data_IF_482756813987
#
_entry.id   IF_482756813987
#
_cell.length_a   1.000
_cell.length_b   1.000
_cell.length_c   1.000
_cell.angle_alpha   90.00
_cell.angle_beta   90.00
_cell.angle_gamma   90.00
#
_symmetry.space_group_name_H-M   'P 1'
#
loop_
_entity.id
_entity.type
_entity.pdbx_description
1 polymer ?
#
# COMPACT_ATOMS: atom_id res chain seq x y z
N UNK A 1 -19.89 -19.71 -27.58
CA UNK A 1 -21.06 -19.94 -26.83
C UNK A 1 -20.16 -20.04 -25.33
N UNK A 2 -19.11 -20.38 -25.20
CA UNK A 2 -18.46 -20.48 -23.63
C UNK A 2 -17.44 -19.16 -22.84
N UNK A 3 -17.17 -18.62 -24.24
CA UNK A 3 -16.38 -17.24 -23.63
C UNK A 3 -17.30 -16.49 -22.63
N UNK A 4 -18.41 -15.93 -22.89
CA UNK A 4 -19.31 -15.07 -22.60
C UNK A 4 -20.04 -15.95 -20.73
N UNK A 5 -19.74 -17.07 -20.59
CA UNK A 5 -19.97 -17.57 -19.47
C UNK A 5 -18.92 -17.62 -18.14
N UNK A 6 -17.64 -17.68 -18.69
CA UNK A 6 -16.37 -17.82 -18.05
C UNK A 6 -16.00 -16.25 -17.91
N UNK A 7 -16.56 -14.99 -18.58
CA UNK A 7 -16.23 -13.30 -17.97
C UNK A 7 -17.09 -13.38 -16.62
N UNK A 8 -18.52 -13.47 -16.24
CA UNK A 8 -19.25 -13.47 -15.26
C UNK A 8 -18.70 -14.19 -14.00
N UNK A 9 -17.51 -14.84 -13.93
CA UNK A 9 -16.88 -15.37 -12.68
C UNK A 9 -16.03 -15.14 -12.53
N UNK A 10 -15.08 -14.33 -12.97
CA UNK A 10 -14.20 -13.48 -12.91
C UNK A 10 -13.75 -12.73 -11.52
N UNK A 11 -13.20 -12.96 -10.83
CA UNK A 11 -12.88 -12.19 -9.29
C UNK A 11 -12.73 -10.64 -9.67
N UNK A 12 -13.59 -9.63 -8.98
CA UNK A 12 -13.18 -8.35 -8.50
C UNK A 12 -12.58 -8.14 -7.56
N UNK A 13 -11.37 -7.27 -7.93
CA UNK A 13 -10.27 -7.33 -6.63
C UNK A 13 -9.98 -5.80 -6.62
N UNK A 14 -9.98 -5.49 -5.28
CA UNK A 14 -9.26 -4.41 -4.79
C UNK A 14 -8.22 -4.45 -4.04
N UNK A 15 -6.88 -3.80 -4.64
CA UNK A 15 -6.05 -3.89 -3.98
C UNK A 15 -5.81 -2.22 -2.95
N UNK A 16 -6.39 -2.33 -1.45
CA UNK A 16 -5.92 -1.75 -0.76
C UNK A 16 -4.85 -1.52 0.20
N UNK A 17 -4.06 -0.54 0.10
CA UNK A 17 -2.78 -0.71 0.68
C UNK A 17 -2.42 0.82 1.50
N UNK A 18 -1.22 0.53 2.43
CA UNK A 18 -0.53 1.59 3.05
C UNK A 18 0.28 2.25 1.58
N UNK A 19 0.34 3.81 1.49
CA UNK A 19 1.07 4.42 0.75
C UNK A 19 2.75 3.75 1.00
N UNK A 20 3.20 3.69 -0.14
CA UNK A 20 4.56 3.56 -0.06
C UNK A 20 4.77 2.13 0.69
N UNK A 21 3.97 1.11 0.33
CA UNK A 21 3.86 -0.10 1.00
C UNK A 21 4.32 -1.06 0.11
N UNK A 22 4.62 -0.91 -1.39
CA UNK A 22 4.59 -2.27 -2.37
C UNK A 22 3.37 -2.15 -3.16
N UNK A 23 2.49 -1.24 -3.51
CA UNK A 23 0.83 -1.34 -4.08
C UNK A 23 1.64 -1.63 -5.64
N UNK A 24 2.21 -0.96 -5.93
CA UNK A 24 2.65 -1.61 -7.69
C UNK A 24 3.25 -3.04 -7.42
N UNK A 25 3.77 -3.53 -6.67
CA UNK A 25 4.26 -4.56 -6.53
C UNK A 25 3.27 -5.83 -6.54
N UNK A 26 2.34 -5.28 -5.88
CA UNK A 26 1.28 -6.38 -5.30
C UNK A 26 0.45 -6.18 -6.84
N UNK A 27 -0.10 -5.08 -7.48
CA UNK A 27 -0.70 -5.06 -8.59
C UNK A 27 0.12 -5.80 -10.03
N UNK A 28 1.42 -5.85 -9.82
CA UNK A 28 2.31 -6.57 -10.91
C UNK A 28 1.80 -8.21 -10.47
N UNK A 29 1.99 -8.83 -9.38
CA UNK A 29 1.66 -9.78 -9.11
C UNK A 29 0.46 -10.33 -9.70
N UNK A 30 -0.33 -9.35 -9.49
CA UNK A 30 -1.80 -10.34 -9.46
C UNK A 30 -2.24 -9.54 -11.19
N UNK A 31 -1.51 -9.18 -11.62
CA UNK A 31 -1.80 -8.74 -13.12
C UNK A 31 -1.10 -10.05 -13.93
N UNK A 32 -0.62 -10.94 -13.19
CA UNK A 32 -0.11 -12.30 -13.95
C UNK A 32 -1.43 -13.42 -13.56
N UNK A 33 -2.23 -13.03 -13.35
CA UNK A 33 -3.26 -13.72 -13.30
C UNK A 33 -4.10 -13.36 -14.61
N UNK A 34 -4.05 -14.71 -15.63
CA UNK A 34 -4.73 -14.71 -16.97
C UNK A 34 -6.12 -14.20 -17.05
N UNK A 35 -6.31 -12.84 -17.54
CA UNK A 35 -7.52 -12.10 -17.77
C UNK A 35 -7.75 -10.99 -16.86
N UNK A 36 -6.73 -10.87 -15.87
CA UNK A 36 -7.44 -9.87 -14.68
C UNK A 36 -6.71 -9.02 -15.40
N UNK A 37 -7.00 -7.40 -15.79
CA UNK A 37 -6.69 -6.49 -16.27
C UNK A 37 -6.75 -5.06 -15.20
N UNK A 38 -6.42 -4.17 -15.46
CA UNK A 38 -6.17 -2.67 -14.50
C UNK A 38 -6.75 -1.79 -15.04
N UNK A 39 -7.57 -1.10 -14.89
CA UNK A 39 -8.37 0.36 -14.54
C UNK A 39 -6.75 1.33 -14.08
N UNK A 40 -6.91 2.43 -15.09
CA UNK A 40 -5.91 3.00 -14.18
C UNK A 40 -5.84 3.91 -13.23
N UNK A 41 -7.39 3.03 -12.71
CA UNK A 41 -7.63 4.56 -11.57
C UNK A 41 -7.48 4.21 -10.27
N UNK A 42 -7.01 5.06 -9.20
CA UNK A 42 -6.46 5.03 -8.26
C UNK A 42 -7.36 5.45 -7.29
N UNK A 43 -7.84 4.63 -6.25
CA UNK A 43 -8.82 5.98 -5.43
C UNK A 43 -8.22 6.03 -3.94
N UNK A 44 -8.60 7.22 -3.82
CA UNK A 44 -8.16 7.90 -2.55
C UNK A 44 -9.07 8.27 -1.62
N UNK A 45 -8.56 8.20 -0.24
CA UNK A 45 -10.01 8.78 0.91
C UNK A 45 -11.18 9.94 0.58
N UNK A 46 -10.96 10.34 -0.58
CA UNK A 46 -11.62 11.52 -1.43
C UNK A 46 -13.16 10.82 -1.24
N UNK A 47 -14.23 11.62 -1.79
CA UNK A 47 -15.69 11.65 -1.92
C UNK A 47 -15.98 10.61 -3.05
N UNK A 48 -15.02 10.13 -3.75
CA UNK A 48 -14.84 9.13 -4.75
C UNK A 48 -14.85 7.62 -4.60
N UNK A 49 -14.71 7.74 -3.02
CA UNK A 49 -14.08 5.99 -2.79
C UNK A 49 -15.30 5.07 -3.07
N UNK A 50 -16.47 5.00 -3.12
CA UNK A 50 -17.33 4.31 -3.49
C UNK A 50 -17.85 3.85 -5.02
N UNK A 51 -16.68 4.67 -6.13
CA UNK A 51 -16.73 4.52 -7.34
C UNK A 51 -16.19 2.86 -7.35
N UNK A 52 -15.26 2.43 -6.27
CA UNK A 52 -14.61 0.82 -6.38
C UNK A 52 -15.84 -0.08 -6.24
N UNK A 53 -16.88 0.36 -6.22
CA UNK A 53 -17.79 -0.86 -5.87
C UNK A 53 -18.57 -0.89 -7.60
N UNK A 54 -18.49 -0.25 -8.28
CA UNK A 54 -18.42 -0.59 -9.65
C UNK A 54 -17.08 -1.09 -10.40
N UNK A 55 -16.50 -1.68 -9.67
CA UNK A 55 -15.38 -3.06 -10.14
C UNK A 55 -15.94 -3.91 -11.16
N UNK A 56 -15.65 -3.94 -11.80
CA UNK A 56 -16.20 -5.52 -13.26
C UNK A 56 -15.39 -6.53 -12.65
N UNK A 57 -15.96 -7.69 -13.26
CA UNK A 57 -15.73 -8.88 -13.24
C UNK A 57 -14.26 -9.23 -14.03
N UNK A 58 -13.04 -9.51 -13.64
CA UNK A 58 -11.55 -9.14 -14.16
C UNK A 58 -10.73 -8.17 -13.79
N UNK A 59 -11.71 -7.48 -13.40
CA UNK A 59 -11.19 -5.35 -13.00
C UNK A 59 -10.22 -5.71 -12.11
N UNK A 60 -9.06 -5.09 -11.72
CA UNK A 60 -8.05 -5.28 -10.79
C UNK A 60 -8.35 -3.34 -10.42
N UNK A 61 -8.86 -3.08 -9.23
CA UNK A 61 -8.20 -1.78 -8.98
C UNK A 61 -7.72 -1.52 -7.63
N UNK A 62 -6.59 -0.02 -7.40
CA UNK A 62 -5.90 0.36 -6.31
C UNK A 62 -6.46 1.71 -6.00
N UNK A 63 -6.46 1.22 -4.14
CA UNK A 63 -6.78 2.54 -3.20
C UNK A 63 -5.73 2.07 -2.24
N UNK A 64 -6.15 3.48 -1.37
CA UNK A 64 -5.35 3.91 -0.10
C UNK A 64 -6.67 5.01 0.50
N UNK A 65 -7.78 3.43 0.87
CA UNK A 65 -8.91 4.18 1.58
C UNK A 65 -8.98 3.46 3.36
N UNK A 66 -8.84 4.40 4.17
CA UNK A 66 -9.08 4.02 5.33
C UNK A 66 -10.07 3.11 6.24
N UNK A 67 -9.61 1.99 6.85
CA UNK A 67 -11.06 1.25 7.43
C UNK A 67 -11.99 1.89 7.89
N UNK A 68 -13.18 1.37 7.22
CA UNK A 68 -14.20 1.69 7.26
C UNK A 68 -15.11 0.77 7.53
N UNK A 69 -16.50 0.41 8.40
CA UNK A 69 -17.24 -0.72 8.40
C UNK A 69 -18.17 -1.13 7.17
N UNK A 70 -18.97 0.13 7.46
CA UNK A 70 -19.99 -0.18 6.30
C UNK A 70 -19.44 -0.36 4.43
N UNK A 71 -18.08 0.18 4.50
CA UNK A 71 -17.43 0.17 3.48
C UNK A 71 -16.58 -1.13 3.27
N UNK A 72 -16.68 -1.88 4.35
CA UNK A 72 -16.30 -3.08 4.37
C UNK A 72 -17.69 -4.24 4.08
N UNK A 73 -18.27 -3.88 4.77
CA UNK A 73 -19.89 -4.76 4.08
C UNK A 73 -20.40 -4.58 2.83
N UNK A 74 -19.95 -3.26 2.64
CA UNK A 74 -20.23 -2.95 1.02
C UNK A 74 -19.26 -3.90 -0.09
N UNK A 75 -18.42 -3.87 -0.04
CA UNK A 75 -17.32 -4.88 -0.44
C UNK A 75 -18.21 -6.17 -0.63
N UNK A 76 -18.17 -6.72 0.50
CA UNK A 76 -18.59 -8.13 0.59
C UNK A 76 -20.14 -8.34 -0.48
N UNK A 77 -20.45 -7.30 -0.02
CA UNK A 77 -22.20 -7.66 -0.54
C UNK A 77 -22.35 -7.16 -2.38
N UNK A 78 -20.96 -6.70 -2.85
CA UNK A 78 -20.24 -6.53 -4.19
C UNK A 78 -19.52 -7.70 -4.80
N UNK A 79 -19.25 -9.05 -3.60
CA UNK A 79 -18.30 -9.72 -4.46
C UNK A 79 -17.36 -9.12 -4.47
N UNK A 80 -16.71 -8.13 -4.01
CA UNK A 80 -15.26 -7.27 -4.34
C UNK A 80 -14.20 -8.25 -3.53
N UNK A 81 -12.94 -8.76 -4.02
CA UNK A 81 -12.05 -9.70 -3.14
C UNK A 81 -11.18 -8.38 -2.73
N UNK A 82 -10.84 -8.46 -1.45
CA UNK A 82 -9.91 -7.13 -0.98
C UNK A 82 -8.67 -8.04 -0.54
N UNK A 83 -7.09 -7.30 -1.01
CA UNK A 83 -6.00 -7.64 -0.84
C UNK A 83 -5.45 -6.39 -0.52
N UNK A 84 -4.93 -6.65 0.57
CA UNK A 84 -4.27 -5.71 1.56
C UNK A 84 -2.65 -5.55 1.41
N UNK A 85 -1.80 -4.76 1.62
CA UNK A 85 -0.53 -4.60 1.94
C UNK A 85 -0.02 -3.57 2.48
N UNK A 86 0.74 -3.75 3.64
CA UNK A 86 1.49 -2.82 4.03
C UNK A 86 3.08 -3.41 4.57
N UNK A 87 3.71 -2.38 4.85
CA UNK A 87 5.12 -2.30 5.26
C UNK A 87 5.40 -2.01 6.22
N UNK A 88 6.91 -1.97 7.13
CA UNK A 88 7.55 -1.38 8.28
C UNK A 88 7.25 0.69 8.45
N UNK A 89 6.70 1.07 8.70
CA UNK A 89 6.25 2.61 9.04
C UNK A 89 7.39 3.48 9.11
N UNK A 90 8.78 2.96 9.54
CA UNK A 90 9.65 3.22 9.27
C UNK A 90 10.48 3.56 7.74
N UNK A 91 10.17 2.65 7.17
CA UNK A 91 10.51 2.76 5.61
C UNK A 91 9.63 3.23 5.05
N UNK A 92 8.48 3.37 4.85
CA UNK A 92 7.49 4.31 4.58
C UNK A 92 7.74 5.60 4.67
N UNK A 93 8.28 5.79 5.76
CA UNK A 93 8.56 7.58 6.31
C UNK A 93 9.82 7.82 5.33
N UNK A 94 11.17 7.15 5.13
CA UNK A 94 12.12 7.30 4.46
C UNK A 94 11.33 7.65 3.10
N UNK A 95 10.84 6.41 2.35
CA UNK A 95 10.17 6.23 0.75
C UNK A 95 9.17 7.26 0.67
N UNK A 96 8.37 8.23 1.64
CA UNK A 96 7.79 9.08 1.50
C UNK A 96 8.84 10.58 1.33
N UNK A 97 9.85 10.27 1.91
CA UNK A 97 10.67 12.02 2.04
C UNK A 97 11.29 12.03 0.10
N UNK A 98 11.84 10.76 0.21
CA UNK A 98 12.30 10.64 -1.33
C UNK A 98 11.60 10.89 -2.03
N UNK A 99 10.40 10.23 -2.00
CA UNK A 99 9.36 10.40 -3.42
C UNK A 99 8.73 12.10 -3.88
N UNK A 100 8.54 12.52 -2.18
CA UNK A 100 7.83 13.67 -2.19
C UNK A 100 8.86 14.64 -2.99
N UNK A 101 10.20 14.29 -2.63
CA UNK A 101 11.95 15.52 -3.47
C UNK A 101 11.18 14.91 -4.78
N UNK A 102 11.41 13.93 -5.07
CA UNK A 102 11.69 13.52 -6.63
C UNK A 102 10.41 12.98 -7.58
N UNK A 103 9.36 13.16 -7.29
CA UNK A 103 7.80 12.46 -8.03
C UNK A 103 6.53 13.23 -7.53
N UNK A 104 6.74 13.30 -6.60
CA UNK A 104 5.16 14.09 -5.83
C UNK A 104 5.33 15.58 -5.30
N UNK A 105 5.68 16.65 -6.48
CA UNK A 105 5.31 17.90 -6.22
C UNK A 105 4.53 18.72 -6.45
N UNK A 106 2.98 17.85 -6.61
CA UNK A 106 2.14 17.81 -5.41
C UNK A 106 1.54 18.19 -4.04
N UNK A 107 2.52 17.24 -3.56
CA UNK A 107 2.33 16.79 -2.23
C UNK A 107 2.34 18.46 -1.45
N UNK A 108 1.91 18.60 -0.45
CA UNK A 108 1.75 19.51 0.69
C UNK A 108 2.97 19.83 1.29
N UNK A 109 3.90 18.81 1.28
CA UNK A 109 5.25 19.22 1.80
C UNK A 109 6.28 19.14 1.38
N UNK A 110 6.16 19.40 -0.14
CA UNK A 110 6.78 19.78 -1.46
C UNK A 110 7.46 21.10 -1.61
N UNK A 111 6.49 22.25 -1.23
CA UNK A 111 7.21 23.54 -1.24
C UNK A 111 7.98 24.01 0.32
N UNK A 112 7.81 23.17 1.41
CA UNK A 112 8.05 23.24 2.47
C UNK A 112 9.79 22.51 2.46
N UNK A 113 10.17 21.19 1.90
CA UNK A 113 10.89 20.94 1.79
C UNK A 113 11.78 21.44 0.65
N UNK A 114 11.06 21.96 -0.22
CA UNK A 114 11.94 23.14 -1.00
C UNK A 114 12.73 24.62 -0.53
N UNK A 115 11.71 24.92 0.31
CA UNK A 115 12.20 26.42 0.89
C UNK A 115 12.11 26.38 2.98
N UNK A 116 12.15 25.62 3.62
CA UNK A 116 12.03 25.30 4.65
C UNK A 116 12.60 24.96 5.82
N UNK A 117 12.35 23.47 5.14
CA UNK A 117 13.26 21.99 5.87
C UNK A 117 13.76 21.34 4.92
N UNK A 118 15.24 21.95 5.03
CA UNK A 118 16.09 21.83 3.42
C UNK A 118 17.22 20.27 3.57
N UNK A 119 17.13 19.83 5.17
CA UNK A 119 18.17 18.61 5.02
C UNK A 119 17.48 17.35 5.37
N UNK A 120 17.88 16.22 4.58
CA UNK A 120 16.70 14.85 5.09
C UNK A 120 16.70 14.31 6.40
N UNK A 121 17.65 14.43 7.54
CA UNK A 121 17.29 14.91 8.89
C UNK A 121 15.28 15.73 9.24
N UNK A 122 15.21 16.93 9.11
CA UNK A 122 14.71 17.75 9.24
C UNK A 122 13.41 17.22 8.62
N UNK A 123 13.19 16.80 7.03
CA UNK A 123 12.56 16.57 6.12
C UNK A 123 11.77 14.75 6.94
N UNK A 124 12.49 14.72 7.10
CA UNK A 124 11.94 13.15 7.93
C UNK A 124 11.69 13.05 9.18
N UNK A 125 11.86 14.11 9.99
CA UNK A 125 11.36 14.72 10.98
C UNK A 125 9.68 15.08 10.61
N UNK A 126 9.81 15.84 9.90
CA UNK A 126 8.54 16.44 9.17
C UNK A 126 7.52 15.58 9.09
N UNK A 127 8.02 14.27 8.41
CA UNK A 127 6.92 13.03 8.08
C UNK A 127 6.48 12.40 9.28
N UNK A 128 7.68 12.54 10.17
CA UNK A 128 7.29 11.66 11.45
C UNK A 128 6.59 12.38 12.00
N UNK A 129 6.32 13.82 12.88
CA UNK A 129 5.71 14.17 14.19
C UNK A 129 4.77 15.19 13.17
N UNK A 130 4.78 15.17 11.66
CA UNK A 130 3.97 16.41 11.14
C UNK A 130 4.35 17.93 11.20
N UNK A 131 3.75 18.72 10.42
CA UNK A 131 4.33 20.02 10.47
C UNK A 131 2.91 21.14 10.21
N UNK A 132 2.66 22.25 11.35
CA UNK A 132 2.13 23.09 10.43
C UNK A 132 2.39 23.83 9.14
N UNK A 133 1.19 24.45 8.26
CA UNK A 133 1.69 24.94 6.83
C UNK A 133 1.17 26.42 7.06
N UNK A 134 2.42 27.41 6.57
CA UNK A 134 2.32 28.67 6.47
C UNK A 134 2.54 29.21 5.67
N UNK A 135 1.55 30.70 5.41
CA UNK A 135 1.88 31.19 4.16
C UNK A 135 0.96 30.49 2.98
N UNK A 136 1.73 30.59 1.48
CA UNK A 136 1.80 29.62 0.27
C UNK A 136 1.68 28.26 0.20
N UNK A 137 2.23 27.58 1.55
CA UNK A 137 1.85 26.26 1.77
C UNK A 137 0.83 25.39 2.34
N UNK A 138 -0.39 27.12 2.66
CA UNK A 138 -1.90 26.54 3.04
C UNK A 138 -2.72 26.58 1.33
N UNK A 139 -1.94 27.05 0.58
CA UNK A 139 -2.39 26.85 -0.97
C UNK A 139 -2.18 25.60 -1.71
N UNK A 140 -2.65 24.54 -0.98
CA UNK A 140 -2.17 23.29 -1.77
C UNK A 140 -3.38 22.48 -1.66
N UNK A 141 -3.52 21.52 -2.70
CA UNK A 141 -4.94 20.86 -3.54
C UNK A 141 -5.77 20.36 -2.63
N UNK A 142 -5.13 20.09 -1.05
CA UNK A 142 -6.00 18.98 0.02
C UNK A 142 -6.54 19.86 0.48
N UNK A 143 -6.41 21.30 0.67
CA UNK A 143 -7.10 22.08 1.48
C UNK A 143 -6.62 21.79 3.06
N UNK A 144 -5.39 21.33 2.88
CA UNK A 144 -4.86 21.27 4.41
C UNK A 144 -4.06 22.35 5.14
N UNK A 145 -4.55 22.59 6.49
CA UNK A 145 -3.65 23.82 7.06
C UNK A 145 -2.32 23.28 7.81
N UNK A 146 -2.22 21.94 7.74
CA UNK A 146 -1.22 20.99 8.67
C UNK A 146 -0.87 19.67 8.30
N UNK A 147 0.04 19.14 8.22
CA UNK A 147 0.30 18.15 7.57
C UNK A 147 0.69 17.06 8.74
N UNK A 148 -0.75 15.82 9.21
CA UNK A 148 -0.52 15.11 10.59
C UNK A 148 0.78 14.72 11.16
N UNK A 149 1.28 14.24 10.37
CA UNK A 149 2.66 13.51 10.15
C UNK A 149 2.58 11.79 9.49
N UNK A 150 2.92 11.19 9.33
CA UNK A 150 2.52 9.90 8.51
C UNK A 150 2.16 8.84 9.51
N UNK A 151 2.20 8.68 10.88
CA UNK A 151 1.71 7.72 11.65
C UNK A 151 0.17 8.00 11.88
N UNK A 152 -0.22 8.80 11.72
CA UNK A 152 -1.56 9.89 12.25
C UNK A 152 -2.26 9.33 10.80
N UNK A 153 -1.60 10.22 9.87
CA UNK A 153 -2.49 9.96 8.22
C UNK A 153 -2.63 8.33 7.76
N UNK A 154 -1.79 7.33 8.45
CA UNK A 154 -2.23 5.84 7.77
C UNK A 154 -2.40 5.02 8.79
N UNK A 155 -2.32 5.20 10.17
CA UNK A 155 -3.10 4.79 11.28
C UNK A 155 -4.12 3.90 10.57
N UNK A 156 -5.11 4.94 10.39
CA UNK A 156 -6.94 4.11 10.21
C UNK A 156 -6.63 3.29 8.79
N UNK A 157 -5.70 3.49 7.71
CA UNK A 157 -5.29 2.55 6.57
C UNK A 157 -4.41 1.04 7.31
N UNK A 158 -3.64 0.85 8.21
CA UNK A 158 -3.28 -0.05 8.75
C UNK A 158 -4.65 -1.10 9.19
N UNK A 159 -5.36 -0.28 9.88
CA UNK A 159 -6.56 -1.20 10.63
C UNK A 159 -7.10 -2.19 9.85
N UNK A 160 -6.84 -2.35 8.49
CA UNK A 160 -7.34 -3.26 7.58
C UNK A 160 -6.66 -4.58 8.18
N UNK A 161 -5.63 -4.84 8.45
CA UNK A 161 -4.65 -5.94 8.37
C UNK A 161 -5.30 -6.72 9.68
N UNK A 162 -6.46 -6.16 10.34
CA UNK A 162 -6.55 -6.94 11.64
C UNK A 162 -8.06 -7.89 10.88
N UNK A 163 -8.16 -7.51 9.76
CA UNK A 163 -9.59 -7.86 9.23
C UNK A 163 -9.89 -8.91 8.83
N UNK A 164 -10.61 -10.07 9.04
CA UNK A 164 -10.42 -11.55 9.04
C UNK A 164 -11.05 -11.97 7.18
N UNK A 165 -11.68 -11.10 6.98
CA UNK A 165 -12.50 -10.70 5.49
C UNK A 165 -11.76 -10.69 4.44
N UNK A 166 -10.65 -9.64 4.04
CA UNK A 166 -9.41 -9.93 3.38
C UNK A 166 -8.11 -10.91 3.42
N UNK A 167 -7.70 -10.42 2.27
CA UNK A 167 -6.04 -10.97 2.49
C UNK A 167 -5.13 -10.40 2.27
N UNK A 168 -4.77 -10.47 4.20
CA UNK A 168 -3.66 -9.18 4.32
C UNK A 168 -2.14 -10.25 4.25
N UNK A 169 -1.12 -9.18 3.47
CA UNK A 169 0.50 -9.09 3.21
C UNK A 169 1.47 -8.89 3.54
N UNK A 170 2.62 -8.81 4.35
CA UNK A 170 3.38 -7.58 4.61
C UNK A 170 4.28 -7.62 3.48
N UNK A 171 4.40 -6.19 2.95
CA UNK A 171 5.64 -5.92 2.05
C UNK A 171 7.11 -6.81 1.99
N UNK A 172 7.50 -6.70 3.18
CA UNK A 172 8.71 -7.85 3.54
C UNK A 172 8.14 -9.02 3.41
N UNK A 173 7.75 -9.89 3.41
CA UNK A 173 7.52 -11.00 3.24
C UNK A 173 7.63 -11.13 1.80
N UNK A 174 6.97 -10.38 1.14
CA UNK A 174 6.94 -10.44 -0.64
C UNK A 174 8.13 -10.30 -0.76
N UNK A 175 8.99 -9.70 0.08
CA UNK A 175 10.98 -9.59 -1.19
C UNK A 175 11.74 -10.05 -0.15
N UNK A 176 11.68 -10.62 1.12
CA UNK A 176 12.44 -11.05 1.46
C UNK A 176 13.26 -12.46 1.10
N UNK A 177 12.22 -13.52 0.69
CA UNK A 177 13.82 -14.24 -0.18
C UNK A 177 12.03 -14.60 -1.39
N UNK A 178 12.73 -15.73 -2.26
CA UNK A 178 11.39 -16.53 -3.18
C UNK A 178 10.86 -17.59 -2.54
N UNK A 179 11.12 -18.18 -1.18
CA UNK A 179 10.18 -18.78 -0.29
C UNK A 179 8.97 -18.13 0.17
N UNK A 180 9.66 -17.52 0.86
CA UNK A 180 8.51 -16.23 1.70
C UNK A 180 7.46 -15.38 0.57
N UNK A 181 8.03 -15.15 -0.57
CA UNK A 181 7.41 -14.91 -2.04
C UNK A 181 6.31 -15.92 -2.46
N UNK A 182 6.64 -17.08 -2.35
CA UNK A 182 5.72 -17.69 -2.76
C UNK A 182 4.79 -18.11 -2.20
N UNK A 183 5.20 -18.33 -0.65
CA UNK A 183 4.23 -18.69 0.17
C UNK A 183 3.03 -17.09 0.34
N UNK A 184 3.27 -16.33 0.23
CA UNK A 184 2.44 -15.14 0.27
C UNK A 184 1.62 -14.93 -1.35
N UNK A 185 2.09 -15.52 -1.96
CA UNK A 185 1.39 -15.94 -3.62
C UNK A 185 0.09 -16.98 -3.90
N UNK A 186 0.74 -18.12 -2.87
CA UNK A 186 -0.09 -18.52 -2.69
C UNK A 186 -1.03 -18.45 -2.11
N UNK A 187 -1.02 -18.04 -0.74
CA UNK A 187 -2.32 -17.21 -0.20
C UNK A 187 -3.07 -16.57 -0.91
N UNK A 188 -2.17 -15.65 -1.68
CA UNK A 188 -3.37 -14.83 -2.79
C UNK A 188 -4.15 -16.05 -3.42
N UNK A 189 -3.51 -16.74 -3.90
CA UNK A 189 -3.77 -17.88 -4.95
C UNK A 189 -5.32 -18.48 -4.06
N UNK A 190 -4.79 -18.82 -3.00
CA UNK A 190 -5.91 -19.73 -1.96
C UNK A 190 -7.22 -18.35 -1.62
N UNK A 191 -6.83 -17.67 -1.46
CA UNK A 191 -8.05 -16.51 -0.99
C UNK A 191 -8.49 -16.42 -2.65
N UNK A 192 -8.66 -16.05 -3.84
CA UNK A 192 -8.89 -16.21 -5.04
C UNK A 192 -9.65 -17.56 -5.56
N UNK A 193 -8.95 -18.79 -4.72
CA UNK A 193 -9.36 -20.00 -5.52
C UNK A 193 -10.78 -20.56 -6.13
N UNK A 194 -11.79 -20.14 -5.65
CA UNK A 194 -12.90 -20.51 -6.04
C UNK A 194 -13.00 -19.87 -7.05
N UNK A 195 -12.61 -18.46 -7.40
CA UNK A 195 -13.53 -17.70 -8.30
C UNK A 195 -12.46 -17.47 -9.56
N UNK A 196 -11.47 -18.57 -9.35
CA UNK A 196 -10.30 -18.76 -10.61
C UNK A 196 -10.34 -20.40 -11.03
N UNK A 197 -11.60 -20.62 -10.76
CA UNK A 197 -12.05 -22.17 -11.73
C UNK A 197 -12.16 -21.87 -12.94
N UNK A 198 -12.18 -20.43 -13.67
CA UNK A 198 -12.36 -20.40 -15.19
C UNK A 198 -10.93 -20.65 -15.82
N UNK A 199 -9.69 -20.98 -15.01
CA UNK A 199 -8.35 -21.00 -15.22
C UNK A 199 -7.89 -22.83 -15.86
N UNK A 200 -8.54 -23.44 -15.14
CA UNK A 200 -8.56 -24.97 -15.27
C UNK A 200 -6.65 -25.43 -15.18
N UNK A 201 -6.02 -24.68 -14.53
CA UNK A 201 -4.67 -24.80 -13.97
C UNK A 201 -4.46 -24.83 -13.01
N UNK A 202 -3.41 -25.54 -12.12
CA UNK A 202 -2.89 -25.83 -10.73
C UNK A 202 -2.68 -24.45 -10.99
N UNK A 203 -2.10 -24.06 -8.90
CA UNK A 203 -1.76 -23.57 -8.69
C UNK A 203 -0.09 -23.20 -8.63
N UNK A 204 0.86 -24.14 -8.85
CA UNK A 204 1.97 -23.85 -9.08
C UNK A 204 2.05 -23.11 -10.73
N UNK A 205 1.42 -23.65 -11.16
CA UNK A 205 1.34 -23.13 -12.40
C UNK A 205 1.29 -21.47 -12.39
N UNK A 206 0.25 -20.97 -11.60
CA UNK A 206 -0.64 -19.89 -11.79
C UNK A 206 0.24 -18.65 -10.81
N UNK A 207 1.27 -19.49 -10.07
CA UNK A 207 2.19 -18.92 -8.98
C UNK A 207 3.42 -18.57 -9.67
N UNK A 208 3.81 -19.40 -11.10
CA UNK A 208 4.82 -19.16 -11.58
C UNK A 208 4.52 -17.82 -12.71
N UNK A 209 3.45 -17.82 -13.08
CA UNK A 209 2.86 -17.05 -14.01
C UNK A 209 3.05 -15.76 -13.67
N UNK A 210 2.29 -15.38 -12.43
CA UNK A 210 2.34 -14.29 -11.42
C UNK A 210 3.51 -13.67 -10.60
N UNK A 211 4.94 -14.69 -10.72
CA UNK A 211 6.07 -14.12 -10.17
C UNK A 211 6.53 -13.52 -11.61
N UNK A 212 6.53 -14.23 -12.88
CA UNK A 212 7.24 -14.14 -13.75
C UNK A 212 6.63 -12.41 -14.55
N UNK A 213 5.55 -12.07 -14.08
CA UNK A 213 5.06 -10.57 -14.38
C UNK A 213 5.48 -9.64 -13.25
N UNK A 214 6.59 -10.04 -12.25
CA UNK A 214 6.90 -9.17 -11.03
C UNK A 214 8.51 -8.26 -12.49
N UNK A 215 7.95 -7.00 -12.41
CA UNK A 215 8.89 -6.16 -12.89
C UNK A 215 9.25 -5.00 -12.65
N UNK A 216 10.18 -4.67 -11.42
CA UNK A 216 9.87 -3.61 -10.19
C UNK A 216 10.75 -2.31 -10.91
N UNK A 217 11.34 -2.50 -12.16
CA UNK A 217 11.95 -1.12 -13.01
C UNK A 217 10.81 -0.28 -13.54
N UNK A 218 9.96 -1.21 -13.87
CA UNK A 218 8.75 -0.49 -14.93
C UNK A 218 7.50 0.17 -13.78
N UNK A 219 7.79 -0.07 -12.41
CA UNK A 219 7.15 0.52 -11.59
C UNK A 219 7.63 2.43 -11.39
N UNK A 220 6.62 3.56 -11.68
CA UNK A 220 6.58 4.64 -11.39
C UNK A 220 7.66 4.95 -10.31
N UNK A 221 6.48 4.35 -9.23
CA UNK A 221 7.28 4.95 -7.69
C UNK A 221 8.27 3.90 -7.32
N UNK A 222 8.76 2.85 -8.47
CA UNK A 222 10.19 2.03 -7.52
C UNK A 222 11.52 2.87 -7.32
N UNK A 223 11.74 2.96 -6.07
CA UNK A 223 12.98 3.31 -6.06
C UNK A 223 14.50 2.39 -5.90
N UNK A 224 13.94 1.24 -4.26
CA UNK A 224 15.06 0.34 -4.08
C UNK A 224 14.62 -1.00 -3.64
N UNK A 225 13.44 -1.11 -2.99
CA UNK A 225 12.61 -1.68 -2.58
C UNK A 225 13.08 -2.67 -1.50
N UNK A 226 14.19 -2.27 -0.90
CA UNK A 226 14.61 -2.91 0.22
C UNK A 226 13.82 -2.88 2.03
N UNK A 227 13.98 -3.87 2.61
CA UNK A 227 14.05 -4.22 3.66
C UNK A 227 14.76 -3.28 4.95
N UNK A 228 14.10 -2.60 5.82
CA UNK A 228 15.07 -1.74 6.43
C UNK A 228 15.62 -0.82 6.36
N UNK A 229 15.53 -0.09 5.18
CA UNK A 229 16.52 0.85 4.58
C UNK A 229 16.54 2.05 6.01
N UNK A 230 15.38 2.00 6.65
CA UNK A 230 15.61 3.63 7.65
C UNK A 230 16.50 3.42 8.89
N UNK A 231 17.71 1.90 8.47
CA UNK A 231 18.76 1.80 9.55
C UNK A 231 19.58 2.60 9.16
N UNK A 232 19.87 2.83 7.68
CA UNK A 232 20.90 3.50 7.34
C UNK A 232 20.30 4.89 7.25
N UNK A 233 19.45 5.60 7.34
CA UNK A 233 18.55 6.75 7.43
C UNK A 233 18.10 7.82 8.50
N UNK A 234 17.79 7.01 9.63
CA UNK A 234 17.47 7.34 10.50
C UNK A 234 18.61 8.00 11.61
N UNK A 235 18.54 9.01 12.11
CA UNK A 235 19.50 9.41 13.35
C UNK A 235 18.96 9.18 14.48
N UNK A 236 19.56 9.29 15.72
CA UNK A 236 19.28 9.32 16.94
C UNK A 236 17.88 10.00 17.64
N UNK A 237 17.69 11.31 17.34
CA UNK A 237 17.18 12.19 16.58
C UNK A 237 15.73 11.88 16.19
N UNK A 238 15.26 11.18 14.98
CA UNK A 238 14.58 10.60 14.10
C UNK A 238 14.00 9.74 15.04
N UNK A 239 14.76 8.21 15.28
CA UNK A 239 14.02 7.10 16.53
C UNK A 239 13.18 7.41 17.48
N UNK A 240 14.18 8.61 17.89
CA UNK A 240 12.89 9.53 19.39
C UNK A 240 12.19 9.59 18.81
N UNK A 241 11.72 10.64 18.08
CA UNK A 241 10.69 11.16 17.94
C UNK A 241 9.88 10.08 16.87
N UNK A 242 10.15 9.27 16.43
CA UNK A 242 9.35 8.34 16.11
C UNK A 242 8.78 7.21 17.07
N UNK A 243 9.68 6.85 18.21
CA UNK A 243 9.02 6.40 19.52
C UNK A 243 8.06 7.05 20.06
N UNK A 244 8.59 8.27 20.39
CA UNK A 244 7.49 9.10 20.50
C UNK A 244 6.01 9.60 20.05
N UNK A 245 5.82 9.20 18.87
CA UNK A 245 5.08 9.29 17.98
C UNK A 245 4.12 8.23 18.18
N UNK A 246 4.71 7.16 17.56
CA UNK A 246 3.82 5.92 17.42
C UNK A 246 3.46 4.99 18.29
N UNK A 247 4.41 4.86 19.34
CA UNK A 247 3.98 4.33 20.81
C UNK A 247 4.32 3.21 20.19
N UNK A 248 3.72 1.67 20.92
CA UNK A 248 3.62 0.30 20.95
C UNK A 248 3.37 -0.02 19.37
N UNK A 249 3.10 0.68 18.79
CA UNK A 249 2.41 1.06 17.10
C UNK A 249 3.44 -0.27 16.75
N UNK A 250 5.04 -0.28 16.75
CA UNK A 250 5.88 -1.41 15.67
C UNK A 250 5.16 -2.54 16.43
N UNK A 251 5.46 -2.68 17.98
CA UNK A 251 5.58 -4.07 18.77
C UNK A 251 4.00 -4.63 18.15
N UNK A 252 3.03 -3.74 18.24
CA UNK A 252 1.70 -4.69 17.97
C UNK A 252 1.97 -4.66 16.41
N UNK A 253 2.50 -4.47 15.48
CA UNK A 253 2.14 -4.69 13.92
C UNK A 253 3.27 -5.76 13.71
N UNK A 254 4.08 -5.95 14.64
CA UNK A 254 5.67 -7.47 14.69
C UNK A 254 6.77 -6.99 14.41
N UNK A 255 6.77 -5.53 14.07
CA UNK A 255 8.14 -5.16 13.73
C UNK A 255 9.56 -4.86 14.90
N UNK A 256 8.82 -4.59 16.10
CA UNK A 256 9.76 -5.32 16.98
C UNK A 256 9.24 -5.68 18.17
N UNK A 257 10.06 -6.15 19.04
CA UNK A 257 9.78 -6.81 20.54
C UNK A 257 9.76 -5.80 21.29
N UNK A 258 9.89 -4.76 21.54
CA UNK A 258 10.20 -4.01 22.88
C UNK A 258 10.69 -2.53 22.07
N UNK A 259 11.19 -1.51 22.92
CA UNK A 259 11.10 -0.19 22.41
C UNK A 259 12.51 -0.12 22.44
N UNK A 260 13.48 -1.32 22.31
CA UNK A 260 15.17 -1.02 22.36
C UNK A 260 15.37 -0.95 21.18
N UNK A 261 15.42 -0.51 20.22
CA UNK A 261 15.39 -0.88 18.71
C UNK A 261 16.20 0.93 18.33
#
# INVERSE_FOLDING_TARGET
MDLAMGEKNMPKILINSVPKSGTNLLVQIIKGIPGIFQDQKVFYQSENYLKVLDIKPGELVSSHIPKNEEFSRQLKSHSIKQLFIYRDLRDIAVSLVYFINNKLHDHPLFPVFQKRILTFEEQLNTVICGIELIGDEKNNKYGIERYPGVFHEYLPIYKWKDDPTICSMRFEDLVCNENSKDIEILKIIDFLWEDLGYLKMDKYHLLNMMKQNINPEKSWTYRKGLIGNWRNEFTADNKNKFKEVTGEFLIKYGYEKNNDW
#
